data_IF_890668221932
#
_entry.id   IF_890668221932
#
_cell.length_a   1.000
_cell.length_b   1.000
_cell.length_c   1.000
_cell.angle_alpha   90.00
_cell.angle_beta   90.00
_cell.angle_gamma   90.00
#
_symmetry.space_group_name_H-M   'P 1'
#
loop_
_entity.id
_entity.type
_entity.pdbx_description
1 polymer ?
#
# COMPACT_ATOMS: atom_id res chain seq x y z
N UNK A 1 -27.01 -10.81 -18.46
CA UNK A 1 -26.13 -9.52 -18.43
C UNK A 1 -24.79 -9.96 -17.05
N UNK A 2 -23.40 -9.22 -17.18
CA UNK A 2 -22.79 -9.28 -16.10
C UNK A 2 -22.70 -8.52 -15.27
N UNK A 3 -22.85 -8.85 -13.94
CA UNK A 3 -22.85 -7.38 -13.01
C UNK A 3 -22.06 -6.98 -12.58
N UNK A 4 -21.57 -5.80 -12.91
CA UNK A 4 -20.83 -4.90 -12.39
C UNK A 4 -20.35 -4.10 -11.19
N UNK A 5 -18.90 -4.58 -10.63
CA UNK A 5 -19.01 -3.91 -9.33
C UNK A 5 -18.62 -2.32 -9.35
N UNK A 6 -19.78 -1.32 -8.75
CA UNK A 6 -19.25 0.24 -8.75
C UNK A 6 -18.39 0.84 -7.66
N UNK A 7 -17.37 1.14 -8.21
CA UNK A 7 -16.45 2.03 -7.31
C UNK A 7 -16.00 0.58 -6.49
N UNK A 8 -15.12 -0.22 -7.12
CA UNK A 8 -14.96 -1.22 -6.08
C UNK A 8 -13.21 -0.74 -5.40
N UNK A 9 -13.57 -1.38 -3.89
CA UNK A 9 -12.48 -0.78 -2.87
C UNK A 9 -12.01 -2.13 -2.20
N UNK A 10 -10.70 -2.49 -2.52
CA UNK A 10 -9.75 -3.36 -2.19
C UNK A 10 -9.06 -3.78 -0.84
N UNK A 11 -9.02 -4.21 -0.11
CA UNK A 11 -8.16 -4.29 1.16
C UNK A 11 -6.91 -5.46 1.02
N UNK A 12 -6.10 -5.29 1.03
CA UNK A 12 -5.25 -6.56 1.39
C UNK A 12 -4.25 -5.94 2.40
N UNK A 13 -4.16 -7.46 3.68
CA UNK A 13 -3.27 -7.22 4.47
C UNK A 13 -2.51 -8.10 4.76
N UNK A 14 -1.09 -8.25 4.65
CA UNK A 14 0.13 -8.85 4.65
C UNK A 14 1.23 -8.78 6.28
N UNK A 15 1.75 -9.86 6.55
CA UNK A 15 2.23 -10.25 7.27
C UNK A 15 3.39 -11.03 7.54
N UNK A 16 3.92 -10.89 8.26
CA UNK A 16 5.10 -11.89 8.31
C UNK A 16 6.26 -11.25 9.37
N UNK A 17 7.30 -12.49 10.07
CA UNK A 17 8.35 -11.97 11.36
C UNK A 17 9.26 -10.92 10.69
N UNK A 18 9.66 -10.13 11.10
CA UNK A 18 10.92 -9.03 11.26
C UNK A 18 12.11 -10.00 10.89
N UNK A 19 12.10 -10.84 11.26
CA UNK A 19 13.63 -12.22 11.67
C UNK A 19 13.24 -12.97 10.37
N UNK A 20 12.01 -13.31 9.23
CA UNK A 20 12.53 -13.79 8.29
C UNK A 20 12.96 -12.80 7.22
N UNK A 21 13.76 -14.39 6.60
CA UNK A 21 14.40 -13.28 5.50
C UNK A 21 13.72 -13.81 4.29
N UNK A 22 13.55 -12.76 2.72
CA UNK A 22 14.14 -11.38 3.13
C UNK A 22 13.45 -10.53 4.06
N UNK A 23 13.84 -9.61 4.77
CA UNK A 23 13.33 -8.73 5.76
C UNK A 23 12.12 -7.81 5.37
N UNK A 24 13.00 -7.52 4.02
CA UNK A 24 12.09 -6.65 2.96
C UNK A 24 11.03 -6.71 2.16
N UNK A 25 10.66 -8.74 2.67
CA UNK A 25 9.87 -8.64 1.36
C UNK A 25 8.29 -8.11 1.20
N UNK A 26 7.71 -7.82 2.33
CA UNK A 26 6.81 -6.76 2.08
C UNK A 26 6.74 -5.67 1.12
N UNK A 27 7.92 -4.77 1.46
CA UNK A 27 8.00 -3.49 1.36
C UNK A 27 8.57 -3.73 0.08
N UNK A 28 8.99 -4.66 -0.48
CA UNK A 28 9.35 -5.10 -1.84
C UNK A 28 8.37 -4.96 -2.23
N UNK A 29 7.25 -6.40 -2.31
CA UNK A 29 6.24 -6.66 -2.84
C UNK A 29 5.34 -5.32 -2.97
N UNK A 30 4.90 -4.72 -2.27
CA UNK A 30 4.08 -3.08 -2.14
C UNK A 30 4.67 -2.22 -3.38
N UNK A 31 6.23 -2.23 -3.44
CA UNK A 31 6.57 -0.95 -4.42
C UNK A 31 6.64 -1.69 -5.60
N UNK A 32 6.59 -3.34 -5.69
CA UNK A 32 5.91 -3.83 -7.28
C UNK A 32 5.12 -3.88 -7.71
N UNK A 33 4.19 -3.94 -6.80
CA UNK A 33 2.66 -3.06 -7.46
C UNK A 33 2.44 -2.27 -7.16
N UNK A 34 2.48 -1.13 -6.60
CA UNK A 34 2.41 0.41 -6.74
C UNK A 34 3.41 0.94 -8.02
N UNK A 35 4.47 0.30 -8.45
CA UNK A 35 5.33 0.72 -8.97
C UNK A 35 4.68 -0.16 -10.58
N UNK A 36 4.88 -1.40 -10.68
CA UNK A 36 4.51 -2.03 -11.98
C UNK A 36 3.22 -2.10 -12.57
N UNK A 37 1.85 -2.08 -11.29
CA UNK A 37 0.67 -2.03 -11.80
C UNK A 37 -0.06 -0.35 -11.52
N UNK A 38 0.78 0.70 -10.95
CA UNK A 38 -0.17 1.84 -11.21
C UNK A 38 0.99 2.40 -11.34
N UNK A 39 2.20 1.97 -11.90
CA UNK A 39 2.86 3.25 -12.50
C UNK A 39 3.05 4.54 -11.67
N UNK A 40 3.44 4.11 -10.44
CA UNK A 40 3.66 5.35 -9.14
C UNK A 40 5.18 5.01 -8.92
N UNK A 41 5.77 6.69 -9.36
CA UNK A 41 7.41 6.93 -9.55
C UNK A 41 7.73 6.67 -7.26
N UNK A 42 6.99 7.28 -7.31
CA UNK A 42 7.38 7.17 -5.90
C UNK A 42 7.32 5.83 -4.98
N UNK A 43 8.42 5.74 -4.01
CA UNK A 43 8.38 4.52 -3.43
C UNK A 43 7.89 4.80 -2.01
N UNK A 44 7.12 3.38 -1.43
CA UNK A 44 6.75 3.54 0.01
C UNK A 44 8.30 3.03 1.05
N UNK A 45 9.40 4.02 1.38
CA UNK A 45 10.12 3.81 2.19
C UNK A 45 9.68 3.69 3.82
N UNK A 46 10.89 3.01 4.58
CA UNK A 46 10.49 2.27 6.10
C UNK A 46 11.86 3.16 6.46
N UNK A 47 11.18 3.60 7.99
CA UNK A 47 12.24 3.67 9.10
C UNK A 47 11.93 2.93 10.19
N UNK A 48 12.47 2.36 10.84
CA UNK A 48 12.52 1.60 12.13
C UNK A 48 13.33 2.14 13.29
N UNK A 49 12.34 2.03 13.97
CA UNK A 49 12.05 2.70 15.56
C UNK A 49 12.29 1.72 16.60
N UNK A 50 12.28 2.60 17.71
CA UNK A 50 12.20 1.70 19.10
C UNK A 50 10.47 1.71 19.80
N UNK A 51 10.02 0.17 19.70
CA UNK A 51 8.68 0.67 20.65
C UNK A 51 7.74 -0.82 20.25
N UNK A 52 7.01 -0.83 20.64
CA UNK A 52 6.07 -1.99 20.53
C UNK A 52 5.50 -2.30 19.23
N UNK A 53 4.67 -1.34 19.11
CA UNK A 53 3.67 -0.59 18.01
C UNK A 53 4.84 0.23 17.29
N UNK A 54 4.90 0.29 16.44
CA UNK A 54 5.88 1.50 15.52
C UNK A 54 5.02 1.20 13.69
N UNK A 55 4.69 3.02 14.14
CA UNK A 55 4.22 3.27 12.52
C UNK A 55 5.51 3.48 10.99
N UNK A 56 5.98 2.57 10.89
CA UNK A 56 6.79 2.55 9.51
C UNK A 56 7.46 3.15 8.14
N UNK A 57 6.34 4.16 8.10
CA UNK A 57 6.42 5.06 7.13
C UNK A 57 7.66 5.98 7.41
N UNK A 58 8.35 6.65 6.65
CA UNK A 58 9.97 7.14 7.02
C UNK A 58 9.27 8.87 6.93
N UNK A 59 8.14 8.84 5.94
CA UNK A 59 7.92 10.24 6.05
C UNK A 59 6.61 10.92 6.67
N UNK A 60 6.42 9.78 8.07
CA UNK A 60 5.02 10.00 8.22
C UNK A 60 4.83 11.34 9.09
N UNK A 61 3.69 11.77 9.59
CA UNK A 61 3.60 12.74 10.59
C UNK A 61 2.48 12.59 11.90
N UNK A 62 2.25 13.20 12.41
CA UNK A 62 1.64 12.81 13.76
C UNK A 62 0.05 12.56 13.32
N UNK A 63 -0.56 13.08 12.70
CA UNK A 63 -1.61 12.73 11.88
C UNK A 63 -1.76 11.91 10.66
N UNK A 64 -0.90 11.62 9.78
CA UNK A 64 -0.57 10.81 8.64
C UNK A 64 0.52 9.39 8.66
N UNK A 65 0.16 8.44 9.10
CA UNK A 65 1.29 7.21 9.18
C UNK A 65 0.99 6.50 7.46
N UNK A 66 0.08 7.03 6.85
CA UNK A 66 -0.06 5.94 5.29
C UNK A 66 0.81 6.69 3.95
N UNK A 67 1.10 5.98 3.32
CA UNK A 67 1.67 6.33 2.52
C UNK A 67 0.49 6.39 0.99
N UNK A 68 0.01 7.28 0.76
CA UNK A 68 -0.51 7.68 -0.50
C UNK A 68 -0.12 7.85 -1.62
N UNK A 69 -0.99 6.87 -2.74
CA UNK A 69 -0.83 7.26 -4.33
C UNK A 69 -1.91 7.28 -5.08
N UNK A 70 -1.66 8.00 -6.38
CA UNK A 70 -2.95 7.84 -7.31
C UNK A 70 -2.05 7.82 -8.33
N UNK A 71 -2.68 7.27 -9.40
CA UNK A 71 -2.60 6.86 -11.06
C UNK A 71 -3.93 6.81 -11.60
N UNK A 72 -3.51 6.55 -13.22
CA UNK A 72 -4.52 6.58 -14.11
C UNK A 72 -4.31 4.92 -14.74
N UNK A 73 -4.56 3.76 -14.20
CA UNK A 73 -4.44 2.55 -14.96
C UNK A 73 -5.66 2.43 -16.21
N UNK A 74 -4.27 1.74 -17.47
CA UNK A 74 -5.26 1.61 -18.46
C UNK A 74 -5.56 0.38 -18.64
N UNK A 75 -7.22 0.22 -18.78
CA UNK A 75 -7.87 -0.96 -18.94
C UNK A 75 -8.72 -0.89 -20.29
N UNK A 76 -8.79 -2.17 -21.04
CA UNK A 76 -9.48 -1.74 -22.40
C UNK A 76 -9.16 0.05 -23.33
N UNK A 77 -7.30 0.20 -23.07
CA UNK A 77 -8.11 1.80 -24.24
C UNK A 77 -8.62 2.76 -22.90
N UNK A 78 -9.07 2.66 -21.77
CA UNK A 78 -9.86 3.78 -21.21
C UNK A 78 -8.93 3.73 -19.74
N UNK A 79 -8.80 5.45 -19.61
CA UNK A 79 -8.18 5.27 -18.37
C UNK A 79 -8.59 5.46 -17.31
N UNK A 80 -8.40 4.53 -16.16
CA UNK A 80 -8.89 4.34 -14.88
C UNK A 80 -8.13 5.26 -13.87
N UNK A 81 -8.49 6.20 -13.29
CA UNK A 81 -8.40 6.85 -11.97
C UNK A 81 -8.41 5.71 -10.75
N UNK A 82 -7.25 5.39 -10.13
CA UNK A 82 -7.02 4.88 -8.94
C UNK A 82 -6.44 5.35 -7.87
N UNK A 83 -6.64 5.71 -6.57
CA UNK A 83 -6.59 5.42 -5.24
C UNK A 83 -5.78 4.28 -4.36
N UNK A 84 -4.63 4.52 -3.77
CA UNK A 84 -4.31 3.63 -2.71
C UNK A 84 -3.55 4.17 -1.49
N UNK A 85 -3.65 3.55 -0.53
CA UNK A 85 -3.01 4.15 0.63
C UNK A 85 -2.22 2.75 1.23
N UNK A 86 -1.00 2.72 1.34
CA UNK A 86 -0.31 1.81 1.99
C UNK A 86 0.15 2.09 3.52
N UNK A 87 -0.08 1.32 4.50
CA UNK A 87 0.62 1.34 5.61
C UNK A 87 1.26 0.20 6.41
N UNK A 88 2.62 0.72 6.59
CA UNK A 88 3.89 -0.30 7.04
C UNK A 88 3.42 -0.09 8.52
N UNK A 89 3.56 -1.64 9.64
CA UNK A 89 2.98 -1.37 11.05
C UNK A 89 4.31 -2.49 11.11
N UNK A 90 5.22 -1.87 12.36
CA UNK A 90 5.58 -3.44 12.81
C UNK A 90 4.37 -3.81 14.57
N UNK A 91 4.02 -4.44 14.72
CA UNK A 91 3.96 -4.49 16.35
C UNK A 91 4.74 -6.15 16.63
N UNK A 92 5.55 -5.54 17.60
CA UNK A 92 6.83 -6.26 18.42
C UNK A 92 7.65 -6.82 17.08
N UNK A 93 7.44 -8.43 16.70
CA UNK A 93 8.54 -8.98 15.97
C UNK A 93 7.80 -8.99 14.75
N UNK A 94 6.41 -8.62 14.43
CA UNK A 94 5.99 -8.76 13.19
C UNK A 94 5.76 -7.77 12.46
N UNK A 95 6.20 -7.80 11.10
CA UNK A 95 5.69 -6.81 9.96
C UNK A 95 4.47 -6.96 9.34
N UNK A 96 3.81 -5.87 9.54
CA UNK A 96 2.36 -6.05 9.08
C UNK A 96 2.46 -4.87 7.38
N UNK A 97 1.62 -5.06 6.35
CA UNK A 97 1.43 -4.10 5.76
C UNK A 97 -0.25 -4.01 5.60
N UNK A 98 -0.50 -3.68 5.60
CA UNK A 98 -2.29 -2.68 5.26
C UNK A 98 -2.27 -1.84 3.62
N UNK A 99 -2.39 -2.34 2.49
CA UNK A 99 -3.06 -1.88 1.56
C UNK A 99 -4.00 -1.83 0.68
N UNK A 100 -4.49 -0.49 0.76
CA UNK A 100 -6.00 -0.45 0.22
C UNK A 100 -5.77 0.21 -1.13
N UNK A 101 -6.57 -0.29 -2.10
CA UNK A 101 -7.00 0.04 -3.24
C UNK A 101 -8.15 0.28 -4.00
N UNK A 102 -8.39 1.52 -4.58
CA UNK A 102 -9.64 1.65 -4.56
C UNK A 102 -10.10 2.72 -6.11
N UNK A 103 -11.19 2.41 -6.52
CA UNK A 103 -11.62 3.35 -7.43
C UNK A 103 -12.43 4.48 -7.26
N UNK A 104 -12.36 5.69 -7.16
CA UNK A 104 -12.79 6.68 -6.61
C UNK A 104 -14.54 6.90 -7.00
N UNK A 105 -15.25 6.82 -5.93
CA UNK A 105 -17.08 7.29 -5.37
C UNK A 105 -17.38 7.93 -6.51
N UNK A 106 -16.26 9.46 -6.86
CA UNK A 106 -16.92 10.45 -7.81
C UNK A 106 -15.29 10.28 -8.38
N UNK A 107 -16.12 11.22 -10.08
CA UNK A 107 -15.47 11.32 -10.86
C UNK A 107 -14.54 12.95 -11.19
#
# INVERSE_FOLDING_TARGET
MTSKVYAPNVHLFAFHLKTSEPTTLLWDKCNQIISQKFGVTKQLEIEEESGYRVDLLKDKTTDDVAFHFGSNVTLDNTALAVTGVATPLRIQDTYALALNLRRPELE
#
